data_IF_113970139646
#
_entry.id   IF_113970139646
#
_cell.length_a   1.000
_cell.length_b   1.000
_cell.length_c   1.000
_cell.angle_alpha   90.00
_cell.angle_beta   90.00
_cell.angle_gamma   90.00
#
_symmetry.space_group_name_H-M   'P 1'
#
loop_
_entity.id
_entity.type
_entity.pdbx_description
1 polymer ?
#
# COMPACT_ATOMS: atom_id res chain seq x y z
N UNK A 1 5.49 10.55 -7.39
CA UNK A 1 5.82 8.96 -8.25
C UNK A 1 6.30 9.41 -9.60
N UNK A 2 7.77 9.00 -10.38
CA UNK A 2 8.42 9.50 -11.18
C UNK A 2 8.02 8.40 -12.61
N UNK A 3 7.14 7.50 -12.28
CA UNK A 3 6.40 6.58 -13.35
C UNK A 3 4.81 6.74 -13.43
N UNK A 4 4.33 7.71 -14.64
CA UNK A 4 2.73 8.16 -14.51
C UNK A 4 2.07 6.66 -14.82
N UNK A 5 2.97 5.82 -15.94
CA UNK A 5 1.88 4.29 -15.71
C UNK A 5 1.81 3.48 -14.55
N UNK A 6 2.93 3.16 -14.09
CA UNK A 6 2.81 2.89 -12.45
C UNK A 6 1.89 3.40 -11.83
N UNK A 7 1.55 4.72 -11.75
CA UNK A 7 0.46 5.53 -10.46
C UNK A 7 -0.73 5.03 -11.08
N UNK A 8 -0.89 5.28 -12.34
CA UNK A 8 -2.49 4.90 -13.01
C UNK A 8 -2.61 2.99 -12.35
N UNK A 9 -1.82 2.14 -12.84
CA UNK A 9 -2.57 1.09 -12.50
C UNK A 9 -2.27 1.02 -11.17
N UNK A 10 -1.83 1.43 -9.77
CA UNK A 10 -1.62 1.25 -8.70
C UNK A 10 -3.81 2.32 -8.17
N UNK A 11 -3.76 3.54 -8.93
CA UNK A 11 -4.73 4.31 -8.88
C UNK A 11 -6.66 3.30 -8.99
N UNK A 12 -5.98 2.30 -10.60
CA UNK A 12 -7.11 1.25 -10.41
C UNK A 12 -7.43 0.34 -9.49
N UNK A 13 -6.33 -0.21 -8.75
CA UNK A 13 -6.44 -1.40 -7.81
C UNK A 13 -7.22 -0.25 -6.50
N UNK A 14 -7.12 0.87 -6.35
CA UNK A 14 -7.67 1.86 -5.42
C UNK A 14 -8.92 2.17 -5.72
N UNK A 15 -9.28 1.85 -6.91
CA UNK A 15 -10.85 2.63 -7.51
C UNK A 15 -12.00 2.21 -6.43
N UNK A 16 -12.93 2.48 -5.52
CA UNK A 16 -13.90 1.91 -5.38
C UNK A 16 -13.92 1.84 -3.76
N UNK A 17 -12.11 1.65 -3.25
CA UNK A 17 -11.88 0.70 -1.77
C UNK A 17 -12.65 2.43 -0.69
N UNK A 18 -12.66 1.87 -0.15
CA UNK A 18 -13.64 2.26 1.12
C UNK A 18 -12.43 1.93 2.20
N UNK A 19 -12.88 2.96 3.28
CA UNK A 19 -12.26 3.08 4.85
C UNK A 19 -12.70 1.60 5.53
N UNK A 20 -13.63 0.77 5.27
CA UNK A 20 -13.74 -0.22 5.69
C UNK A 20 -12.89 -1.19 4.77
N UNK A 21 -12.80 -1.56 4.11
CA UNK A 21 -11.82 -2.20 3.33
C UNK A 21 -9.99 -2.32 3.59
N UNK A 22 -9.70 -0.83 4.22
CA UNK A 22 -8.57 -0.62 4.64
C UNK A 22 -8.10 -1.29 6.03
N UNK A 23 -9.60 -0.81 6.94
CA UNK A 23 -9.43 -2.34 8.42
C UNK A 23 -9.45 -3.58 7.51
N UNK A 24 -9.69 -4.60 6.46
CA UNK A 24 -9.71 -5.35 6.12
C UNK A 24 -8.31 -6.06 6.27
N UNK A 25 -7.72 -6.82 6.95
CA UNK A 25 -6.18 -7.01 6.95
C UNK A 25 -5.83 -7.91 5.69
N UNK A 26 -6.81 -8.72 5.68
CA UNK A 26 -6.58 -9.77 4.27
C UNK A 26 -6.60 -8.77 3.06
N UNK A 27 -7.15 -7.81 2.58
CA UNK A 27 -7.38 -6.87 1.50
C UNK A 27 -6.20 -6.39 1.30
N UNK A 28 -5.27 -5.41 2.88
CA UNK A 28 -4.70 -4.84 3.04
C UNK A 28 -3.43 -5.49 2.69
N UNK A 29 -3.43 -6.70 3.18
CA UNK A 29 -2.03 -7.84 2.63
C UNK A 29 -1.91 -8.09 1.11
N UNK A 30 -2.95 -8.37 0.45
CA UNK A 30 -3.12 -8.19 -1.35
C UNK A 30 -2.67 -7.67 -1.40
N UNK A 31 -3.06 -6.20 -1.20
CA UNK A 31 -2.53 -4.45 -2.19
C UNK A 31 -1.01 -4.32 -1.58
N UNK A 32 -0.79 -4.77 -0.29
CA UNK A 32 0.63 -4.44 -0.34
C UNK A 32 1.47 -5.52 -1.36
N UNK A 33 1.61 -6.75 -0.80
CA UNK A 33 2.07 -7.34 -2.18
C UNK A 33 1.49 -7.21 -3.77
N UNK A 34 0.66 -6.49 -3.99
CA UNK A 34 0.72 -6.16 -5.61
C UNK A 34 1.29 -5.01 -5.74
N UNK A 35 1.32 -4.47 -4.46
CA UNK A 35 1.78 -2.72 -5.05
C UNK A 35 3.54 -3.01 -5.05
N UNK A 36 3.96 -3.54 -4.29
CA UNK A 36 5.57 -4.30 -3.77
C UNK A 36 5.86 -5.25 -5.20
N UNK A 37 4.95 -5.92 -6.02
CA UNK A 37 5.18 -6.38 -7.65
C UNK A 37 5.23 -5.24 -8.34
N UNK A 38 4.12 -4.49 -8.41
CA UNK A 38 4.18 -3.28 -9.52
C UNK A 38 5.49 -2.62 -9.49
N UNK A 39 5.61 -2.47 -8.02
CA UNK A 39 6.80 -1.11 -7.83
C UNK A 39 8.34 -2.33 -8.24
N UNK A 40 8.18 -3.79 -8.57
CA UNK A 40 9.15 -4.42 -8.73
C UNK A 40 10.62 -4.38 -7.20
N UNK A 41 9.59 -4.05 -6.12
CA UNK A 41 10.43 -3.74 -4.49
C UNK A 41 10.15 -4.79 -4.20
N UNK A 42 11.53 -5.38 -3.24
CA UNK A 42 11.47 -6.88 -2.49
C UNK A 42 10.74 -6.55 -1.13
N UNK A 43 9.82 -7.77 -0.84
CA UNK A 43 8.68 -7.56 -0.11
C UNK A 43 9.26 -8.94 0.56
N UNK A 44 9.34 -8.87 2.27
CA UNK A 44 9.66 -9.51 3.21
C UNK A 44 8.30 -9.93 3.72
N UNK A 45 8.06 -11.30 4.24
CA UNK A 45 6.84 -11.39 5.34
C UNK A 45 7.06 -10.42 6.74
N UNK A 46 8.35 -9.96 6.85
CA UNK A 46 8.09 -9.26 8.19
C UNK A 46 7.93 -7.82 7.65
N UNK A 47 8.13 -7.61 6.76
CA UNK A 47 8.07 -5.73 5.84
C UNK A 47 6.61 -5.96 5.99
N UNK A 48 6.12 -7.09 5.33
CA UNK A 48 4.42 -7.09 4.71
C UNK A 48 3.56 -6.87 6.02
N UNK A 49 3.87 -7.80 6.80
CA UNK A 49 3.41 -7.59 8.54
C UNK A 49 3.33 -6.29 9.06
N UNK A 50 4.61 -5.33 8.75
CA UNK A 50 4.75 -3.96 9.38
C UNK A 50 3.42 -3.13 8.65
N UNK A 51 3.84 -3.03 7.53
CA UNK A 51 2.94 -2.18 6.64
C UNK A 51 1.84 -2.66 6.62
N UNK A 52 1.23 -4.09 6.73
CA UNK A 52 -0.48 -3.74 6.84
C UNK A 52 -1.15 -3.84 8.68
N UNK A 53 0.06 -3.63 9.81
CA UNK A 53 -0.37 -3.25 10.96
C UNK A 53 -0.34 -1.63 10.69
N UNK A 54 0.30 -1.20 10.41
CA UNK A 54 0.60 0.24 9.88
C UNK A 54 -0.37 1.11 9.15
N UNK A 55 -0.80 0.47 8.06
CA UNK A 55 -2.19 0.65 7.33
C UNK A 55 -3.48 0.90 8.22
N UNK A 56 -3.49 -0.33 9.28
CA UNK A 56 -4.52 -0.62 9.63
C UNK A 56 -4.90 0.56 10.80
N UNK A 57 -3.72 0.73 11.96
CA UNK A 57 -3.56 1.76 12.73
C UNK A 57 -3.41 3.10 12.42
N UNK A 58 -2.70 3.64 11.22
CA UNK A 58 -3.18 4.78 11.07
C UNK A 58 -4.03 5.03 10.62
N UNK A 59 -5.37 4.36 10.36
CA UNK A 59 -7.00 4.47 9.95
C UNK A 59 -6.78 5.50 8.66
N UNK A 60 -5.73 5.48 7.80
CA UNK A 60 -5.15 5.85 6.40
C UNK A 60 -6.37 6.46 5.97
N UNK A 61 -6.82 6.93 4.91
CA UNK A 61 -7.42 7.69 3.78
C UNK A 61 -6.75 6.56 2.55
N UNK A 62 -8.03 6.04 2.08
CA UNK A 62 -7.31 5.08 0.54
C UNK A 62 -6.87 6.23 -0.52
N UNK A 63 -7.02 7.32 -0.61
CA UNK A 63 -6.82 8.62 -1.18
C UNK A 63 -5.42 8.96 -1.18
N UNK A 64 -4.60 8.71 0.16
CA UNK A 64 -3.75 9.51 -0.08
C UNK A 64 -2.17 8.92 0.38
N UNK A 65 -2.39 8.28 -1.14
CA UNK A 65 -0.90 7.66 -1.31
C UNK A 65 0.29 7.64 -1.08
N UNK A 66 0.60 9.19 -0.58
CA UNK A 66 1.94 9.60 -0.13
C UNK A 66 2.45 8.90 1.18
N UNK A 67 1.07 8.08 1.84
CA UNK A 67 1.63 7.34 3.19
C UNK A 67 2.21 6.20 2.80
N UNK A 68 2.58 5.76 1.96
CA UNK A 68 2.49 4.03 1.66
C UNK A 68 3.66 4.73 1.40
N UNK A 69 4.20 5.60 0.20
CA UNK A 69 5.25 5.72 -0.05
C UNK A 69 6.75 6.48 0.49
N UNK A 70 5.88 7.43 1.92
CA UNK A 70 7.04 7.76 2.73
C UNK A 70 7.06 6.66 4.24
N UNK A 71 6.98 5.53 4.11
CA UNK A 71 7.08 4.43 4.40
C UNK A 71 8.31 3.96 4.18
N UNK A 72 8.53 3.29 3.15
CA UNK A 72 9.55 3.11 2.19
C UNK A 72 10.94 3.44 2.45
N UNK A 73 11.01 5.33 2.43
CA UNK A 73 11.72 5.97 2.86
C UNK A 73 11.95 5.99 4.38
N UNK A 74 11.53 5.98 5.04
CA UNK A 74 11.68 5.78 6.71
C UNK A 74 12.04 4.04 7.25
N UNK A 75 11.96 3.07 6.63
CA UNK A 75 12.67 1.92 6.44
C UNK A 75 14.18 1.54 5.71
N UNK A 76 14.62 2.69 4.77
CA UNK A 76 15.65 2.73 4.50
C UNK A 76 16.89 3.82 4.62
#
# INVERSE_FOLDING_TARGET
MKDPVVKERIKGHLEGVTKYDLQDRAKVRKWVRTFAMILNEPLTDLLENQLVNFIIDQKIDPNNMLHLVKLYTMFR
#
